data_IF_801255773608
#
_entry.id   IF_801255773608
#
_cell.length_a   1.000
_cell.length_b   1.000
_cell.length_c   1.000
_cell.angle_alpha   90.00
_cell.angle_beta   90.00
_cell.angle_gamma   90.00
#
_symmetry.space_group_name_H-M   'P 1'
#
loop_
_entity.id
_entity.type
_entity.pdbx_description
1 polymer ?
#
# COMPACT_ATOMS: atom_id res chain seq x y z
N UNK A 1 -19.14 -10.25 3.88
CA UNK A 1 -18.12 -11.53 3.81
C UNK A 1 -19.26 -12.64 3.51
N UNK A 2 -20.17 -12.27 4.40
CA UNK A 2 -21.53 -13.85 3.57
C UNK A 2 -22.19 -13.83 2.42
N UNK A 3 -22.91 -12.54 2.17
CA UNK A 3 -23.40 -12.26 0.91
C UNK A 3 -22.97 -13.03 0.02
N UNK A 4 -21.45 -12.37 -0.34
CA UNK A 4 -20.62 -12.81 -2.30
C UNK A 4 -20.67 -14.25 -1.84
N UNK A 5 -20.74 -14.87 -1.03
CA UNK A 5 -20.19 -16.47 -0.97
C UNK A 5 -21.96 -17.08 -1.04
N UNK A 6 -22.89 -16.35 -0.33
CA UNK A 6 -24.12 -17.30 -0.88
C UNK A 6 -24.53 -17.34 -1.81
N UNK A 7 -24.58 -16.03 -3.05
CA UNK A 7 -24.35 -16.98 -4.33
C UNK A 7 -24.13 -17.27 -5.30
N UNK A 8 -22.61 -18.08 -5.04
CA UNK A 8 -22.24 -19.46 -5.28
C UNK A 8 -22.33 -20.54 -4.89
N UNK A 9 -23.81 -20.98 -5.64
CA UNK A 9 -24.12 -22.41 -4.84
C UNK A 9 -23.48 -23.18 -6.18
N UNK A 10 -23.01 -24.28 -5.37
CA UNK A 10 -22.38 -25.22 -5.80
C UNK A 10 -21.53 -25.61 -6.73
N UNK A 11 -20.44 -24.52 -6.35
CA UNK A 11 -19.21 -25.19 -7.04
C UNK A 11 -18.04 -24.56 -5.73
N UNK A 12 -16.99 -25.86 -5.76
CA UNK A 12 -15.80 -25.63 -4.64
C UNK A 12 -14.93 -24.80 -5.30
N UNK A 13 -15.33 -24.01 -4.30
CA UNK A 13 -13.89 -22.59 -4.67
C UNK A 13 -12.71 -22.88 -5.10
N UNK A 14 -12.37 -23.50 -5.82
CA UNK A 14 -10.83 -24.11 -5.95
C UNK A 14 -9.50 -23.46 -5.76
N UNK A 15 -10.06 -22.04 -5.84
CA UNK A 15 -8.80 -21.28 -5.42
C UNK A 15 -9.31 -19.71 -4.44
N UNK A 16 -9.12 -19.74 -3.28
CA UNK A 16 -9.19 -18.70 -2.37
C UNK A 16 -8.49 -17.38 -2.83
N UNK A 17 -7.62 -17.36 -3.18
CA UNK A 17 -5.95 -16.85 -3.01
C UNK A 17 -6.49 -15.46 -3.82
N UNK A 18 -7.38 -15.23 -5.20
CA UNK A 18 -7.82 -13.87 -5.76
C UNK A 18 -8.83 -13.62 -5.14
N UNK A 19 -9.47 -14.34 -4.26
CA UNK A 19 -10.92 -13.52 -3.26
C UNK A 19 -10.42 -13.00 -2.00
N UNK A 20 -9.41 -13.17 -1.58
CA UNK A 20 -8.62 -12.97 -0.15
C UNK A 20 -7.68 -11.61 -0.81
N UNK A 21 -6.77 -12.16 -1.57
CA UNK A 21 -6.20 -10.96 -2.56
C UNK A 21 -7.36 -9.51 -2.79
N UNK A 22 -8.82 -9.69 -2.97
CA UNK A 22 -9.24 -8.91 -3.64
C UNK A 22 -9.59 -7.94 -2.45
N UNK A 23 -10.54 -9.13 -1.55
CA UNK A 23 -11.04 -8.49 -0.12
C UNK A 23 -9.59 -7.32 0.58
N UNK A 24 -8.83 -8.30 0.94
CA UNK A 24 -7.22 -7.52 1.55
C UNK A 24 -6.68 -6.27 0.92
N UNK A 25 -7.03 -5.84 -0.44
CA UNK A 25 -6.63 -4.89 -1.02
C UNK A 25 -7.82 -3.66 -0.77
N UNK A 26 -9.20 -4.11 -0.89
CA UNK A 26 -10.00 -3.29 -0.63
C UNK A 26 -10.20 -2.48 0.58
N UNK A 27 -9.81 -3.64 1.99
CA UNK A 27 -9.35 -3.29 3.06
C UNK A 27 -8.38 -2.49 3.37
N UNK A 28 -7.28 -2.24 2.85
CA UNK A 28 -5.86 -1.46 2.97
C UNK A 28 -6.47 -0.19 2.66
N UNK A 29 -6.95 -0.12 1.28
CA UNK A 29 -7.15 0.94 0.48
C UNK A 29 -8.74 1.97 1.39
N UNK A 30 -9.56 1.30 2.12
CA UNK A 30 -10.50 1.72 2.99
C UNK A 30 -9.49 2.18 4.44
N UNK A 31 -8.53 1.61 5.13
CA UNK A 31 -8.58 1.70 6.36
C UNK A 31 -6.99 2.46 6.16
N UNK A 32 -6.26 2.35 5.58
CA UNK A 32 -4.60 3.08 5.27
C UNK A 32 -4.56 4.13 4.28
N UNK A 33 -5.12 3.90 3.10
CA UNK A 33 -5.37 5.26 2.09
C UNK A 33 -6.88 5.82 2.21
N UNK A 34 -7.61 5.63 3.16
CA UNK A 34 -8.68 6.37 3.25
C UNK A 34 -9.97 6.34 2.16
N UNK A 35 -9.77 5.71 0.67
CA UNK A 35 -10.59 5.27 -0.02
C UNK A 35 -11.51 4.36 -0.33
N UNK A 36 -12.30 4.42 -0.82
CA UNK A 36 -13.09 3.47 -1.26
C UNK A 36 -12.83 3.12 -2.69
N UNK A 37 -12.63 1.68 -2.96
CA UNK A 37 -12.24 0.74 -4.97
C UNK A 37 -13.25 0.53 -4.94
N UNK A 38 -14.35 0.59 -4.62
CA UNK A 38 -15.82 -0.14 -4.69
C UNK A 38 -16.40 0.53 -6.50
N UNK A 39 -15.73 1.37 -6.88
CA UNK A 39 -16.46 1.84 -8.38
C UNK A 39 -15.00 1.69 -9.34
N UNK A 40 -13.74 0.53 -8.69
CA UNK A 40 -13.05 0.85 -9.68
C UNK A 40 -12.65 -0.71 -9.74
N UNK A 41 -13.23 -1.85 -10.27
CA UNK A 41 -12.99 -2.98 -9.89
C UNK A 41 -12.09 -3.46 -11.00
N UNK A 42 -12.32 -3.17 -12.43
CA UNK A 42 -11.21 -3.21 -13.32
C UNK A 42 -9.99 -3.04 -13.35
N UNK A 43 -9.53 -1.60 -12.38
CA UNK A 43 -8.81 -1.11 -11.98
C UNK A 43 -7.57 -2.03 -10.80
N UNK A 44 -8.83 -2.22 -10.04
CA UNK A 44 -8.19 -3.49 -9.22
C UNK A 44 -7.48 -4.33 -9.36
N UNK A 45 -8.21 -5.02 -10.73
CA UNK A 45 -7.74 -6.25 -11.15
C UNK A 45 -6.35 -6.29 -12.20
N UNK A 46 -6.54 -5.33 -12.63
CA UNK A 46 -5.03 -4.70 -13.16
C UNK A 46 -3.97 -4.59 -12.55
N UNK A 47 -4.07 -3.86 -11.56
CA UNK A 47 -2.86 -3.61 -10.11
C UNK A 47 -2.72 -5.17 -9.33
N UNK A 48 -3.93 -5.80 -8.93
CA UNK A 48 -3.06 -7.66 -8.73
C UNK A 48 -2.54 -7.94 -9.80
N UNK A 49 -2.97 -8.28 -10.66
CA UNK A 49 -2.27 -8.49 -11.76
C UNK A 49 -1.03 -8.02 -12.43
N UNK A 50 -0.51 -6.55 -12.08
CA UNK A 50 0.78 -6.12 -11.54
C UNK A 50 1.63 -6.67 -10.89
N UNK A 51 0.72 -6.82 -9.51
CA UNK A 51 2.10 -7.01 -8.14
C UNK A 51 1.93 -8.67 -8.10
N UNK A 52 1.54 -9.38 -9.04
CA UNK A 52 1.35 -10.92 -9.27
C UNK A 52 2.59 -10.95 -10.20
N UNK A 53 2.61 -10.25 -11.21
CA UNK A 53 3.83 -10.38 -11.95
C UNK A 53 4.96 -9.39 -11.82
N UNK A 54 5.08 -8.52 -10.67
CA UNK A 54 6.27 -8.39 -10.40
C UNK A 54 6.90 -9.25 -9.25
N UNK A 55 6.08 -9.93 -8.29
CA UNK A 55 6.42 -10.86 -7.50
C UNK A 55 7.18 -12.14 -7.94
N UNK A 56 6.88 -12.67 -9.46
CA UNK A 56 7.40 -13.09 -10.07
C UNK A 56 8.52 -13.11 -10.32
N UNK A 57 8.77 -11.27 -11.11
CA UNK A 57 9.95 -11.17 -11.16
C UNK A 57 11.02 -10.84 -10.17
N UNK A 58 10.78 -10.27 -8.97
CA UNK A 58 11.55 -10.56 -8.01
C UNK A 58 12.04 -12.10 -7.70
N UNK A 59 11.01 -12.64 -7.72
CA UNK A 59 11.69 -14.28 -7.02
C UNK A 59 12.72 -14.70 -8.19
N UNK A 60 12.58 -14.18 -9.37
CA UNK A 60 13.63 -14.43 -10.79
C UNK A 60 14.78 -14.12 -10.39
N UNK A 61 14.95 -12.81 -10.00
CA UNK A 61 15.72 -12.16 -9.46
C UNK A 61 16.31 -12.52 -8.18
N UNK A 62 16.14 -13.11 -7.31
CA UNK A 62 16.49 -13.99 -6.59
C UNK A 62 17.01 -14.90 -6.43
N UNK A 63 16.76 -15.72 -7.52
CA UNK A 63 17.51 -17.37 -7.65
C UNK A 63 18.42 -16.67 -8.73
N UNK A 64 18.74 -15.41 -9.47
CA UNK A 64 19.60 -15.65 -10.33
C UNK A 64 20.75 -14.13 -10.05
N UNK A 65 21.51 -14.60 -9.12
CA UNK A 65 22.61 -13.52 -8.56
C UNK A 65 23.66 -12.87 -9.50
N UNK A 66 23.49 -13.49 -10.66
CA UNK A 66 24.02 -12.25 -11.72
C UNK A 66 23.32 -11.27 -12.18
N UNK A 67 21.79 -11.19 -12.29
CA UNK A 67 20.86 -10.06 -12.75
C UNK A 67 20.76 -9.05 -11.59
N UNK A 68 21.64 -9.26 -10.20
CA UNK A 68 21.71 -7.85 -9.27
C UNK A 68 22.58 -7.02 -9.91
N UNK A 69 22.99 -6.85 -11.02
CA UNK A 69 23.56 -5.92 -11.39
C UNK A 69 22.41 -5.04 -12.51
N UNK A 70 21.93 -4.13 -11.93
CA UNK A 70 21.05 -3.41 -12.42
C UNK A 70 20.56 -3.20 -14.01
N UNK A 71 22.09 -2.30 -14.48
CA UNK A 71 22.53 -2.54 -15.88
C UNK A 71 22.74 -3.59 -16.60
N UNK A 72 22.72 -4.68 -16.15
CA UNK A 72 22.58 -5.82 -17.08
C UNK A 72 20.97 -6.07 -17.12
N UNK A 73 20.24 -5.85 -15.67
CA UNK A 73 18.89 -6.38 -15.99
C UNK A 73 17.86 -5.84 -16.64
N UNK A 74 18.51 -4.33 -16.86
CA UNK A 74 18.04 -3.41 -17.95
C UNK A 74 17.92 -3.42 -19.26
N UNK A 75 18.57 -4.35 -19.69
CA UNK A 75 18.72 -4.63 -21.27
C UNK A 75 18.10 -6.12 -21.14
N UNK A 76 17.63 -6.81 -20.12
CA UNK A 76 16.81 -7.84 -20.10
C UNK A 76 15.64 -7.70 -20.80
N UNK A 77 15.19 -8.62 -21.81
CA UNK A 77 13.51 -8.70 -21.75
C UNK A 77 12.35 -8.39 -20.41
N UNK A 78 12.90 -9.17 -19.70
CA UNK A 78 12.22 -8.86 -17.95
C UNK A 78 12.71 -7.92 -17.35
N UNK A 79 13.65 -7.16 -17.67
CA UNK A 79 13.71 -5.66 -17.05
C UNK A 79 12.79 -4.93 -17.80
N UNK A 80 12.70 -4.76 -19.17
CA UNK A 80 11.33 -4.36 -19.42
C UNK A 80 10.03 -4.03 -19.36
N UNK A 81 9.63 -5.81 -19.08
CA UNK A 81 8.60 -5.91 -18.11
C UNK A 81 8.13 -5.31 -16.90
N UNK A 82 9.00 -5.16 -16.24
CA UNK A 82 9.20 -5.02 -14.75
C UNK A 82 8.90 -2.82 -14.92
N UNK A 83 9.93 -2.61 -15.68
CA UNK A 83 9.15 -0.97 -16.32
C UNK A 83 7.72 -1.08 -16.32
N UNK A 84 7.10 -1.41 -17.49
CA UNK A 84 5.85 -1.46 -18.05
C UNK A 84 4.99 -2.08 -16.44
N UNK A 85 4.94 -2.71 -15.47
CA UNK A 85 4.43 -3.25 -14.53
C UNK A 85 4.89 -1.94 -13.04
N UNK A 86 6.02 -1.82 -13.15
CA UNK A 86 6.13 -0.60 -12.38
C UNK A 86 5.12 0.31 -12.70
N UNK A 87 5.45 1.15 -14.37
CA UNK A 87 4.20 2.34 -14.68
C UNK A 87 2.87 2.00 -13.83
N UNK A 88 2.33 0.62 -14.11
CA UNK A 88 0.82 0.54 -13.79
C UNK A 88 0.58 0.85 -12.65
N UNK A 89 1.81 0.39 -11.16
CA UNK A 89 1.43 0.50 -10.26
C UNK A 89 1.38 1.94 -9.75
N UNK A 90 2.60 2.60 -10.30
CA UNK A 90 2.77 4.18 -9.94
C UNK A 90 1.82 4.87 -10.53
N UNK A 91 0.78 4.55 -11.58
CA UNK A 91 -0.68 5.15 -12.10
C UNK A 91 -1.56 5.08 -10.74
N UNK A 92 -1.53 3.41 -10.53
CA UNK A 92 -2.87 3.74 -9.48
C UNK A 92 -2.53 4.18 -8.32
N UNK A 93 -1.21 4.20 -7.76
CA UNK A 93 -0.91 5.05 -6.03
C UNK A 93 -1.08 6.30 -6.63
N UNK A 94 -0.80 7.21 -7.90
CA UNK A 94 -0.95 8.49 -8.24
C UNK A 94 -2.01 9.01 -8.20
N UNK A 95 -3.06 8.25 -8.54
CA UNK A 95 -4.50 8.23 -8.90
C UNK A 95 -5.18 7.98 -7.23
N UNK A 96 -4.81 7.74 -6.47
CA UNK A 96 -5.10 7.14 -4.99
C UNK A 96 -4.71 8.69 -3.80
N UNK A 97 -3.46 8.97 -4.57
CA UNK A 97 -2.87 10.41 -4.05
C UNK A 97 -3.52 11.87 -4.11
N UNK A 98 -4.08 11.70 -5.49
CA UNK A 98 -4.66 12.52 -6.26
C UNK A 98 -5.77 12.33 -5.99
N UNK A 99 -7.03 11.49 -5.49
CA UNK A 99 -8.38 11.19 -4.64
C UNK A 99 -8.00 12.33 -3.36
N UNK A 100 -7.68 11.62 -2.91
CA UNK A 100 -7.03 11.93 -1.67
C UNK A 100 -6.71 13.85 -1.52
N UNK A 101 -5.80 14.01 -1.88
CA UNK A 101 -5.61 15.31 -2.04
C UNK A 101 -6.35 16.28 -2.71
N UNK A 102 -7.74 16.13 -3.75
CA UNK A 102 -8.73 16.95 -3.94
C UNK A 102 -9.55 16.80 -2.35
N UNK A 103 -10.05 15.66 -1.94
CA UNK A 103 -10.77 15.39 -0.67
C UNK A 103 -10.35 15.90 0.43
N UNK A 104 -9.09 16.23 0.80
CA UNK A 104 -8.68 17.41 1.40
C UNK A 104 -9.07 19.14 1.26
N UNK A 105 -8.54 18.96 -0.02
CA UNK A 105 -8.55 20.71 -0.98
C UNK A 105 -10.07 20.78 -0.63
N UNK A 106 -10.74 19.72 -0.76
CA UNK A 106 -12.33 20.19 -0.20
C UNK A 106 -13.09 20.37 0.93
N UNK A 107 -12.30 20.26 2.05
CA UNK A 107 -12.23 19.90 3.44
C UNK A 107 -11.71 20.91 4.03
N UNK A 108 -10.70 21.82 3.62
CA UNK A 108 -9.52 22.82 4.23
C UNK A 108 -10.21 24.01 4.84
N UNK A 109 -11.59 23.77 5.24
CA UNK A 109 -12.31 25.08 5.91
C UNK A 109 -12.33 23.85 7.84
N UNK A 110 -12.44 22.88 7.84
CA UNK A 110 -12.75 21.62 8.81
C UNK A 110 -11.10 21.60 9.38
N UNK A 111 -10.17 20.80 8.44
CA UNK A 111 -9.44 19.41 8.63
C UNK A 111 -8.18 20.08 9.26
N UNK A 112 -7.74 21.33 8.55
CA UNK A 112 -6.31 22.24 9.61
C UNK A 112 -6.78 22.73 10.72
N UNK A 113 -8.31 23.42 11.13
CA UNK A 113 -8.88 23.72 12.34
C UNK A 113 -8.30 22.28 13.50
N UNK A 114 -8.54 21.43 13.19
CA UNK A 114 -8.91 20.22 14.30
C UNK A 114 -7.26 20.21 14.52
N UNK A 115 -6.55 19.96 13.59
CA UNK A 115 -4.97 19.46 13.84
C UNK A 115 -4.22 20.34 14.99
N UNK A 116 -4.31 21.81 14.81
CA UNK A 116 -3.76 23.12 14.95
C UNK A 116 -4.21 23.48 16.45
N UNK A 117 -5.27 22.83 17.28
CA UNK A 117 -5.38 22.29 18.79
C UNK A 117 -4.73 21.25 19.28
N UNK A 118 -3.83 20.28 18.98
CA UNK A 118 -2.97 19.41 19.52
C UNK A 118 -1.63 19.73 20.29
N UNK A 119 -1.12 20.57 20.28
CA UNK A 119 0.33 21.14 20.07
C UNK A 119 0.24 22.07 21.34
N UNK A 120 -0.71 23.42 21.67
CA UNK A 120 -0.41 23.78 22.81
C UNK A 120 -1.23 23.53 24.23
N UNK A 121 -0.48 23.37 25.16
CA UNK A 121 -1.29 23.44 26.74
C UNK A 121 -1.84 22.48 27.09
N UNK A 122 -2.27 21.60 27.95
CA UNK A 122 -2.33 20.70 28.39
C UNK A 122 -2.66 21.47 29.48
N UNK A 123 -3.87 22.06 29.85
CA UNK A 123 -4.43 23.01 31.08
C UNK A 123 -5.05 22.34 31.74
N UNK A 124 -5.24 21.78 32.78
CA UNK A 124 -6.64 21.04 33.34
C UNK A 124 -7.62 22.16 33.79
N UNK A 125 -8.64 22.08 32.99
CA UNK A 125 -10.25 21.40 33.76
C UNK A 125 -10.92 21.66 32.37
N UNK A 126 -11.93 20.81 32.88
CA UNK A 126 -13.55 20.82 32.24
C UNK A 126 -13.54 20.19 31.18
N UNK A 127 -14.29 18.63 31.76
CA UNK A 127 -15.56 17.73 31.57
C UNK A 127 -16.35 18.16 30.39
N UNK A 128 -16.04 16.68 29.69
CA UNK A 128 -17.26 15.84 29.45
C UNK A 128 -17.60 17.24 27.89
N UNK A 129 -17.27 16.70 26.52
CA UNK A 129 -17.78 16.83 25.41
C UNK A 129 -16.50 16.85 24.29
N UNK A 130 -15.61 17.05 24.44
CA UNK A 130 -14.12 17.49 23.41
C UNK A 130 -13.60 16.01 23.17
N UNK A 131 -14.36 15.05 23.65
CA UNK A 131 -13.57 13.98 22.94
C UNK A 131 -14.14 13.47 21.44
N UNK A 132 -14.67 14.73 20.82
CA UNK A 132 -15.32 14.36 19.89
C UNK A 132 -14.38 14.63 18.48
N UNK A 133 -13.91 13.64 18.08
CA UNK A 133 -12.96 13.72 17.06
C UNK A 133 -10.99 13.74 17.10
N UNK A 134 -11.05 12.62 17.46
CA UNK A 134 -9.37 11.84 17.56
C UNK A 134 -9.71 11.28 16.60
N UNK A 135 -10.44 11.63 15.07
CA UNK A 135 -10.15 11.24 13.86
C UNK A 135 -9.00 10.30 13.68
N UNK A 136 -8.93 9.12 13.76
CA UNK A 136 -7.85 8.13 13.41
C UNK A 136 -7.37 8.84 11.61
N UNK A 137 -6.43 9.49 11.72
CA UNK A 137 -6.13 9.61 10.64
C UNK A 137 -4.96 8.55 9.88
N UNK A 138 -5.56 8.14 8.73
CA UNK A 138 -5.27 6.98 7.59
C UNK A 138 -3.46 7.97 7.67
N UNK A 139 -3.17 6.50 7.09
CA UNK A 139 -1.75 6.64 7.06
C UNK A 139 -1.29 7.71 5.97
N UNK A 140 -2.11 7.50 4.88
CA UNK A 140 -2.07 8.58 3.71
C UNK A 140 -2.36 9.62 3.96
N UNK A 141 -3.05 10.28 5.09
CA UNK A 141 -3.45 11.84 6.03
C UNK A 141 -2.11 12.03 6.32
N UNK A 142 -1.66 11.28 7.35
CA UNK A 142 -0.47 11.75 7.91
C UNK A 142 1.09 12.04 6.81
N UNK A 143 1.10 11.20 5.92
CA UNK A 143 2.32 11.41 4.94
C UNK A 143 1.57 13.07 3.95
N UNK A 144 0.53 13.12 3.32
CA UNK A 144 -0.09 14.52 2.38
C UNK A 144 0.41 15.64 4.23
N UNK A 145 -0.13 15.77 5.02
CA UNK A 145 0.11 16.31 6.41
C UNK A 145 1.92 16.94 5.87
N UNK A 146 2.57 15.84 6.49
CA UNK A 146 4.48 16.00 6.51
C UNK A 146 4.87 16.62 5.27
N UNK A 147 3.99 16.08 4.02
CA UNK A 147 4.54 16.98 3.05
C UNK A 147 4.58 18.71 3.06
N UNK A 148 3.08 18.74 3.42
CA UNK A 148 2.37 20.08 3.65
C UNK A 148 3.31 21.34 4.65
N UNK A 149 3.90 20.75 5.43
CA UNK A 149 5.13 21.22 6.59
C UNK A 149 6.50 21.39 5.67
N UNK A 150 6.79 20.44 4.41
CA UNK A 150 7.70 20.82 3.56
C UNK A 150 9.00 19.14 3.76
N UNK A 151 8.50 18.37 5.10
CA UNK A 151 9.17 17.29 5.44
C UNK A 151 9.38 16.35 4.27
N UNK A 152 8.68 16.03 3.24
CA UNK A 152 8.49 14.98 2.56
C UNK A 152 7.55 15.54 0.94
N UNK A 153 8.78 14.83 -0.34
CA UNK A 153 8.40 15.24 -0.81
C UNK A 153 7.64 14.54 -1.44
N UNK A 154 6.59 14.50 -2.55
CA UNK A 154 5.35 14.24 -3.46
C UNK A 154 6.06 12.27 -4.04
N UNK A 155 7.52 12.64 -4.04
CA UNK A 155 8.00 11.08 -5.04
C UNK A 155 8.26 10.15 -3.38
N UNK A 156 8.75 10.58 -2.05
CA UNK A 156 8.96 10.08 -0.95
C UNK A 156 7.47 9.45 -0.86
N UNK A 157 6.37 10.37 -0.51
CA UNK A 157 4.90 9.88 -0.30
C UNK A 157 4.60 8.34 -1.08
N UNK A 158 5.13 8.92 -2.76
CA UNK A 158 4.65 7.82 -3.49
C UNK A 158 5.16 6.34 -3.04
N UNK A 159 6.73 6.73 -2.95
CA UNK A 159 7.36 5.05 -2.55
C UNK A 159 7.28 4.67 -1.47
N UNK A 160 6.66 5.14 -0.42
CA UNK A 160 6.49 5.07 0.91
C UNK A 160 4.92 4.09 0.60
N UNK A 161 4.02 4.76 -0.17
CA UNK A 161 2.65 4.11 -0.68
C UNK A 161 2.61 2.74 -1.18
N UNK A 162 3.83 3.23 -2.21
CA UNK A 162 3.85 1.74 -3.17
C UNK A 162 4.15 0.66 -2.45
N UNK A 163 5.43 1.02 -1.46
CA UNK A 163 6.07 -0.34 -0.57
C UNK A 163 5.36 -0.65 0.35
N UNK A 164 4.35 0.37 0.75
CA UNK A 164 3.10 -0.28 1.99
C UNK A 164 2.46 -1.07 1.64
N UNK A 165 1.81 -0.71 -0.36
CA UNK A 165 0.49 -1.19 -0.55
C UNK A 165 1.09 -2.89 -1.12
N UNK A 166 2.51 -2.99 -1.73
CA UNK A 166 3.18 -4.32 -2.21
C UNK A 166 3.15 -5.53 -0.83
N UNK A 167 4.16 -4.49 0.17
CA UNK A 167 4.21 -5.55 1.20
C UNK A 167 2.57 -6.25 2.13
N UNK A 168 2.11 -5.41 2.07
CA UNK A 168 0.48 -5.92 2.61
C UNK A 168 -0.41 -6.78 1.63
N UNK A 169 0.20 -6.54 0.17
CA UNK A 169 -0.66 -7.23 -0.82
C UNK A 169 0.19 -8.76 -0.89
N UNK A 170 1.21 -8.81 -0.69
CA UNK A 170 2.35 -9.82 -0.52
C UNK A 170 2.84 -10.62 1.03
N UNK A 171 1.86 -10.36 1.63
CA UNK A 171 1.97 -11.20 2.88
C UNK A 171 2.52 -12.34 2.61
N UNK A 172 2.27 -13.53 1.79
CA UNK A 172 3.20 -14.63 1.35
C UNK A 172 4.56 -14.62 1.28
N UNK A 173 4.73 -13.79 0.18
CA UNK A 173 6.48 -13.56 -0.29
C UNK A 173 7.40 -12.58 1.21
N UNK A 174 6.39 -12.24 2.26
CA UNK A 174 7.33 -11.64 3.35
C UNK A 174 8.07 -12.77 3.79
N UNK A 175 7.20 -13.82 4.25
CA UNK A 175 7.24 -14.80 4.88
C UNK A 175 8.57 -15.31 4.83
N UNK A 176 8.60 -15.51 3.00
CA UNK A 176 9.61 -16.57 2.44
C UNK A 176 10.97 -15.33 2.46
N UNK A 177 10.44 -14.00 2.45
CA UNK A 177 11.93 -12.98 2.32
C UNK A 177 12.93 -13.30 4.01
N UNK A 178 11.79 -12.86 4.50
CA UNK A 178 12.25 -12.85 6.09
C UNK A 178 13.00 -14.41 6.27
N UNK A 179 12.83 -15.24 6.39
CA UNK A 179 13.13 -16.75 6.57
C UNK A 179 14.23 -16.96 5.64
N UNK A 180 14.27 -16.34 4.34
CA UNK A 180 15.21 -16.83 3.38
C UNK A 180 16.26 -15.45 3.84
N UNK A 181 16.33 -14.31 4.32
CA UNK A 181 17.20 -13.47 4.84
C UNK A 181 17.95 -13.63 6.32
N UNK A 182 16.98 -14.28 7.04
CA UNK A 182 17.09 -14.92 8.39
C UNK A 182 17.76 -16.51 8.28
N UNK A 183 17.93 -17.37 7.23
CA UNK A 183 18.39 -18.41 6.75
C UNK A 183 20.00 -17.74 6.65
N UNK A 184 20.18 -16.46 5.52
CA UNK A 184 21.43 -16.30 5.29
C UNK A 184 22.16 -15.57 6.35
N UNK A 185 21.35 -14.62 7.00
CA UNK A 185 22.03 -13.90 8.15
C UNK A 185 22.58 -14.89 9.05
N UNK A 186 22.15 -16.12 9.64
CA UNK A 186 22.76 -17.17 10.65
C UNK A 186 23.43 -17.78 9.65
N UNK A 187 23.40 -18.78 8.32
CA UNK A 187 24.53 -18.92 7.58
C UNK A 187 26.33 -18.37 7.53
N UNK A 188 25.84 -17.05 7.60
CA UNK A 188 27.13 -15.98 7.65
C UNK A 188 27.47 -15.92 9.39
N UNK A 189 26.92 -15.75 9.91
CA UNK A 189 27.15 -16.08 11.15
C UNK A 189 27.76 -17.42 12.03
N UNK A 190 27.77 -18.11 11.47
CA UNK A 190 27.94 -19.64 11.64
C UNK A 190 29.04 -20.23 11.10
N UNK A 191 29.84 -19.27 10.06
CA UNK A 191 30.91 -19.90 8.67
C UNK A 191 32.31 -18.56 9.43
#
# INVERSE_FOLDING_TARGET
MTKSLQNIGDAVVKDLTPFISEHTLNTICETAMGISLRRMKSFQKHYRNAVHKMGELVVYRLFRQWLRYDWVFFLTSKGREQKKILKTLHEFTEKIIAERKMYHKNMNGQFSKNLGKGTEEIDANDTEVIASRKKRLAMLDLLILASQEGSLTDIDIREEVDTFMFEVCTSKLFFFFYWFNLIRTYMIYLM
#
